data_IF_513086007532
#
_entry.id   IF_513086007532
#
_cell.length_a   1.000
_cell.length_b   1.000
_cell.length_c   1.000
_cell.angle_alpha   90.00
_cell.angle_beta   90.00
_cell.angle_gamma   90.00
#
_symmetry.space_group_name_H-M   'P 1'
#
loop_
_entity.id
_entity.type
_entity.pdbx_description
1 polymer ?
#
# COMPACT_ATOMS: atom_id res chain seq x y z
N UNK A 1 6.67 -0.55 -9.43
CA UNK A 1 6.28 -2.25 -9.02
C UNK A 1 7.02 -3.32 -10.13
N UNK A 2 7.75 -4.29 -9.78
CA UNK A 2 8.04 -5.25 -10.70
C UNK A 2 7.34 -5.95 -11.46
N UNK A 3 6.99 -6.36 -12.53
CA UNK A 3 5.73 -7.01 -13.09
C UNK A 3 6.46 -8.45 -13.03
N UNK A 4 6.02 -9.58 -13.36
CA UNK A 4 6.43 -11.09 -12.89
C UNK A 4 7.84 -11.28 -14.15
N UNK A 5 7.64 -10.78 -15.07
CA UNK A 5 8.19 -11.40 -16.35
C UNK A 5 10.04 -10.45 -16.09
N UNK A 6 10.05 -9.74 -15.18
CA UNK A 6 11.16 -8.91 -14.35
C UNK A 6 11.70 -9.86 -13.38
N UNK A 7 11.29 -10.03 -13.00
CA UNK A 7 11.63 -11.06 -11.82
C UNK A 7 12.78 -12.76 -12.12
N UNK A 8 13.91 -13.02 -11.68
CA UNK A 8 14.90 -14.00 -11.85
C UNK A 8 14.14 -15.16 -10.94
N UNK A 9 13.79 -15.84 -11.32
CA UNK A 9 12.92 -17.27 -10.63
C UNK A 9 13.74 -18.19 -11.10
N UNK A 10 13.86 -19.57 -10.14
CA UNK A 10 13.83 -20.55 -10.22
C UNK A 10 13.44 -21.69 -9.64
N UNK A 11 13.08 -22.69 -10.36
CA UNK A 11 11.76 -23.74 -10.43
C UNK A 11 12.83 -25.05 -9.79
N UNK A 12 12.19 -25.44 -8.60
CA UNK A 12 12.55 -26.94 -8.43
C UNK A 12 11.27 -27.82 -8.11
N UNK A 13 10.94 -28.70 -8.63
CA UNK A 13 9.62 -29.19 -8.52
C UNK A 13 8.57 -28.27 -8.67
N UNK A 14 7.37 -28.87 -7.76
CA UNK A 14 6.14 -27.28 -7.61
C UNK A 14 6.67 -26.40 -6.94
N UNK A 15 8.23 -26.34 -6.54
CA UNK A 15 8.70 -25.02 -5.91
C UNK A 15 9.01 -23.64 -6.55
N UNK A 16 8.62 -22.83 -6.26
CA UNK A 16 9.34 -21.26 -6.86
C UNK A 16 10.45 -20.54 -6.38
N UNK A 17 11.37 -20.52 -6.22
CA UNK A 17 12.83 -19.72 -5.83
C UNK A 17 13.08 -18.68 -6.09
N UNK A 18 13.26 -17.31 -5.30
CA UNK A 18 14.04 -16.29 -6.04
C UNK A 18 15.86 -16.33 -4.90
N UNK A 19 16.51 -16.06 -5.67
CA UNK A 19 17.89 -16.09 -5.64
C UNK A 19 18.05 -14.69 -4.44
N UNK A 20 18.41 -15.37 -3.14
CA UNK A 20 18.51 -14.73 -2.27
C UNK A 20 19.29 -13.32 -2.26
N UNK A 21 19.30 -12.21 -1.78
CA UNK A 21 20.45 -10.86 -1.79
C UNK A 21 21.31 -11.45 -0.59
N UNK A 22 22.18 -12.55 -0.61
CA UNK A 22 23.46 -12.69 -0.40
C UNK A 22 24.56 -11.91 -0.24
N UNK A 23 25.70 -12.19 0.57
CA UNK A 23 26.96 -11.05 0.08
C UNK A 23 27.20 -11.49 -1.11
N UNK A 24 27.68 -12.87 -1.93
CA UNK A 24 28.38 -12.82 -2.88
C UNK A 24 27.34 -12.18 -3.74
N UNK A 25 25.42 -12.14 -4.00
CA UNK A 25 25.11 -11.71 -5.09
C UNK A 25 25.17 -10.15 -5.01
N UNK A 26 25.05 -10.14 -3.66
CA UNK A 26 25.24 -7.87 -3.53
C UNK A 26 26.45 -7.50 -4.30
N UNK A 27 27.76 -7.85 -4.09
CA UNK A 27 28.83 -7.61 -4.62
C UNK A 27 28.75 -7.72 -6.68
N UNK A 28 27.76 -9.02 -6.58
CA UNK A 28 27.53 -8.57 -8.19
C UNK A 28 26.69 -7.92 -8.85
N UNK A 29 25.25 -7.63 -7.94
CA UNK A 29 24.91 -6.69 -7.97
C UNK A 29 25.17 -5.00 -7.99
N UNK A 30 25.44 -5.15 -6.62
CA UNK A 30 26.26 -3.90 -6.67
C UNK A 30 26.96 -2.62 -7.70
N UNK A 31 27.67 -3.15 -8.78
CA UNK A 31 27.97 -2.39 -9.50
C UNK A 31 26.82 -1.79 -10.65
N UNK A 32 26.07 -3.17 -10.97
CA UNK A 32 24.52 -2.24 -11.45
C UNK A 32 23.42 -1.41 -11.10
N UNK A 33 23.59 -1.72 -9.72
CA UNK A 33 22.69 -0.85 -9.31
C UNK A 33 23.70 0.50 -8.90
N UNK A 34 24.87 0.76 -8.77
CA UNK A 34 25.37 1.78 -8.43
C UNK A 34 25.51 2.54 -9.92
N UNK A 35 25.47 2.11 -11.17
CA UNK A 35 25.67 2.28 -12.44
C UNK A 35 23.98 2.92 -12.81
N UNK A 36 23.11 2.39 -12.40
CA UNK A 36 21.60 2.97 -12.70
C UNK A 36 21.38 4.32 -11.89
N UNK A 37 22.66 3.85 -10.19
CA UNK A 37 21.94 5.30 -9.31
C UNK A 37 22.48 6.91 -10.14
N UNK A 38 23.90 6.28 -10.54
CA UNK A 38 24.59 7.69 -11.01
C UNK A 38 24.31 8.23 -12.75
N UNK A 39 23.68 7.21 -13.45
CA UNK A 39 23.10 7.69 -14.55
C UNK A 39 22.15 8.13 -14.42
N UNK A 40 20.76 8.29 -13.34
CA UNK A 40 20.15 9.28 -12.86
C UNK A 40 20.15 10.84 -12.31
N UNK A 41 21.31 10.54 -11.87
CA UNK A 41 22.21 11.70 -10.64
C UNK A 41 22.48 12.58 -11.64
N UNK A 42 23.26 12.25 -12.88
CA UNK A 42 23.90 12.92 -14.23
C UNK A 42 22.96 13.35 -15.03
N UNK A 43 21.84 12.59 -15.46
CA UNK A 43 20.48 12.83 -16.46
C UNK A 43 19.26 14.09 -15.39
N UNK A 44 19.59 14.37 -14.38
CA UNK A 44 19.07 15.28 -13.35
C UNK A 44 18.52 16.71 -14.43
N UNK A 45 17.37 16.78 -14.66
CA UNK A 45 16.61 17.80 -15.21
C UNK A 45 16.52 17.75 -16.76
N UNK A 46 16.95 16.35 -17.16
CA UNK A 46 16.75 15.93 -18.44
C UNK A 46 15.22 15.28 -18.26
N UNK A 47 14.71 15.28 -19.34
CA UNK A 47 13.18 14.78 -19.85
C UNK A 47 13.29 13.18 -19.55
N UNK A 48 12.13 12.66 -19.04
CA UNK A 48 11.63 11.07 -18.99
C UNK A 48 12.21 10.57 -20.10
N UNK A 49 11.85 10.73 -21.15
CA UNK A 49 12.00 10.25 -22.20
C UNK A 49 13.43 10.04 -22.81
N UNK A 50 14.46 11.38 -22.82
CA UNK A 50 15.88 11.16 -22.85
C UNK A 50 16.94 10.31 -21.83
N UNK A 51 15.96 10.58 -20.44
CA UNK A 51 16.38 9.23 -18.98
C UNK A 51 16.10 7.84 -19.30
N UNK A 52 15.09 7.50 -19.85
CA UNK A 52 14.72 6.00 -20.42
C UNK A 52 16.03 5.26 -21.71
N UNK A 53 15.87 6.51 -22.72
CA UNK A 53 16.53 6.15 -23.20
C UNK A 53 18.15 5.91 -23.14
N UNK A 54 18.79 6.67 -22.38
CA UNK A 54 19.65 6.82 -22.37
C UNK A 54 20.41 5.42 -21.04
N UNK A 55 19.36 4.75 -20.54
CA UNK A 55 19.41 3.83 -19.72
C UNK A 55 19.34 2.59 -20.49
N UNK A 56 18.30 2.77 -21.78
CA UNK A 56 18.36 1.88 -22.61
C UNK A 56 19.86 1.34 -23.95
N UNK A 57 20.76 2.29 -23.75
CA UNK A 57 21.60 2.64 -24.38
C UNK A 57 23.01 1.98 -24.32
N UNK A 58 22.93 1.52 -22.41
CA UNK A 58 24.14 0.93 -21.85
C UNK A 58 24.01 -0.69 -22.48
N UNK A 59 25.26 -1.26 -22.82
CA UNK A 59 25.35 -2.23 -23.20
C UNK A 59 25.24 -3.11 -22.24
N UNK A 60 24.95 -3.71 -21.76
CA UNK A 60 24.59 -5.22 -20.85
C UNK A 60 24.61 -6.31 -21.09
N UNK A 61 25.54 -7.16 -20.15
CA UNK A 61 25.54 -8.79 -20.86
C UNK A 61 24.33 -9.05 -20.53
N UNK A 62 23.56 -10.36 -21.61
CA UNK A 62 22.70 -11.10 -21.65
C UNK A 62 22.01 -11.64 -20.39
N UNK A 63 23.50 -12.14 -19.32
CA UNK A 63 23.11 -12.77 -18.45
C UNK A 63 22.29 -11.39 -17.05
N UNK A 64 23.05 -10.56 -17.22
CA UNK A 64 22.44 -9.57 -16.03
C UNK A 64 21.21 -8.32 -16.72
N UNK A 65 20.69 -8.82 -17.98
CA UNK A 65 19.62 -8.16 -18.84
C UNK A 65 18.56 -7.71 -18.14
N UNK A 66 18.17 -8.81 -17.61
CA UNK A 66 16.66 -9.00 -17.01
C UNK A 66 16.71 -8.04 -15.79
N UNK A 67 18.01 -8.22 -14.67
CA UNK A 67 18.38 -7.42 -13.84
C UNK A 67 18.28 -6.01 -13.77
N UNK A 68 19.12 -5.84 -14.74
CA UNK A 68 19.29 -4.31 -15.08
C UNK A 68 17.95 -3.68 -15.45
N UNK A 69 16.59 -4.40 -16.23
CA UNK A 69 15.81 -3.81 -16.34
C UNK A 69 14.36 -3.59 -15.40
N UNK A 70 14.57 -4.54 -14.52
CA UNK A 70 14.34 -4.45 -13.26
C UNK A 70 14.61 -3.38 -12.72
N UNK A 71 16.08 -2.88 -12.38
CA UNK A 71 16.75 -1.89 -11.51
C UNK A 71 16.32 -0.68 -11.91
N UNK A 72 16.36 -0.47 -13.66
CA UNK A 72 15.75 0.60 -14.33
C UNK A 72 14.26 0.96 -13.87
N UNK A 73 13.47 -0.14 -14.13
CA UNK A 73 11.97 -0.15 -13.63
C UNK A 73 11.94 0.81 -12.34
N UNK A 74 12.50 -0.16 -11.12
CA UNK A 74 12.13 0.03 -10.00
C UNK A 74 12.66 1.98 -9.65
N UNK A 75 13.56 2.11 -10.60
CA UNK A 75 14.71 3.74 -10.01
C UNK A 75 13.54 4.44 -10.68
N UNK A 76 12.75 4.45 -11.90
CA UNK A 76 11.86 5.15 -12.50
C UNK A 76 10.80 5.24 -11.93
N UNK A 77 10.40 4.27 -12.02
CA UNK A 77 8.91 4.07 -10.94
C UNK A 77 8.89 4.99 -9.55
N UNK A 78 9.84 5.02 -8.90
CA UNK A 78 10.05 5.76 -7.45
C UNK A 78 11.14 7.02 -7.79
N UNK A 79 11.46 7.60 -8.68
CA UNK A 79 12.07 9.05 -9.12
C UNK A 79 11.13 9.81 -9.35
N UNK A 80 10.99 10.88 -9.03
CA UNK A 80 10.06 12.16 -9.05
C UNK A 80 10.31 13.01 -10.57
N UNK A 81 9.39 12.92 -11.10
CA UNK A 81 9.14 13.58 -12.48
C UNK A 81 7.83 15.03 -12.19
N UNK A 82 8.18 16.11 -13.41
CA UNK A 82 7.89 16.85 -12.60
C UNK A 82 7.82 17.66 -14.32
N UNK A 83 6.48 18.38 -14.59
CA UNK A 83 6.35 19.59 -15.78
C UNK A 83 6.90 20.64 -15.95
N UNK A 84 8.27 21.04 -16.55
CA UNK A 84 9.05 22.04 -16.69
C UNK A 84 8.66 23.14 -16.62
N UNK A 85 6.84 23.49 -16.73
CA UNK A 85 6.10 24.85 -16.47
C UNK A 85 5.17 24.66 -15.90
N UNK A 86 5.03 23.32 -14.80
CA UNK A 86 4.65 23.81 -13.50
C UNK A 86 5.14 24.31 -12.14
N UNK A 87 4.13 25.81 -12.01
CA UNK A 87 4.66 26.49 -11.39
C UNK A 87 4.24 26.40 -10.09
N UNK A 88 5.36 25.86 -9.39
CA UNK A 88 5.73 25.75 -7.65
C UNK A 88 4.11 26.26 -7.08
N UNK A 89 3.00 25.96 -6.86
CA UNK A 89 2.16 25.63 -5.80
C UNK A 89 3.03 25.26 -4.55
N UNK A 90 3.47 26.11 -3.96
CA UNK A 90 3.86 26.28 -2.74
C UNK A 90 2.47 25.81 -1.85
N UNK A 91 2.05 24.79 -1.02
CA UNK A 91 0.69 24.51 -0.44
C UNK A 91 1.33 25.64 0.57
N UNK A 92 0.76 26.70 0.71
CA UNK A 92 0.96 27.83 1.69
C UNK A 92 -0.80 28.40 1.47
N UNK A 93 -2.22 28.31 2.29
CA UNK A 93 -3.07 28.78 2.66
C UNK A 93 -2.95 30.22 3.71
N UNK A 94 -2.22 31.25 2.65
CA UNK A 94 -2.31 32.74 3.01
C UNK A 94 -1.93 33.68 1.62
N UNK A 95 -2.93 33.71 1.27
CA UNK A 95 -3.47 34.55 0.02
C UNK A 95 -3.12 36.52 0.43
N UNK A 96 -1.92 36.60 0.28
CA UNK A 96 -1.85 37.54 -0.19
C UNK A 96 -1.82 38.46 -1.33
N UNK A 97 -2.95 38.80 -2.02
CA UNK A 97 -2.50 39.58 -3.54
C UNK A 97 -1.73 40.24 -3.33
N UNK A 98 -0.48 39.74 -4.49
CA UNK A 98 0.52 40.86 -4.67
C UNK A 98 -0.10 40.84 -6.62
N UNK A 99 -0.76 41.99 -6.84
CA UNK A 99 -1.06 42.60 -8.34
C UNK A 99 0.49 42.03 -9.08
N UNK A 100 0.72 41.42 -10.16
CA UNK A 100 2.01 41.20 -10.93
C UNK A 100 1.61 40.08 -12.12
N UNK A 101 1.66 40.21 -12.95
CA UNK A 101 1.44 39.79 -14.28
C UNK A 101 0.94 38.22 -14.18
N UNK A 102 0.15 37.68 -14.62
CA UNK A 102 -0.86 36.58 -14.70
C UNK A 102 0.07 35.77 -16.20
N UNK A 103 1.13 35.16 -16.04
CA UNK A 103 1.32 34.07 -16.76
C UNK A 103 0.46 33.25 -17.02
N UNK A 104 -0.53 33.40 -17.47
CA UNK A 104 -1.32 32.43 -17.53
C UNK A 104 -0.92 30.92 -17.95
N UNK A 105 -1.35 29.88 -16.90
CA UNK A 105 -0.97 28.52 -17.20
C UNK A 105 -1.79 28.74 -18.46
N UNK A 106 -1.15 28.37 -19.49
CA UNK A 106 -1.88 27.89 -20.39
C UNK A 106 -2.01 26.22 -20.47
N UNK A 107 -3.22 25.65 -20.99
CA UNK A 107 -2.97 24.09 -20.82
C UNK A 107 -2.34 24.03 -22.00
N UNK A 108 -1.28 22.75 -22.03
CA UNK A 108 -0.81 22.06 -23.16
C UNK A 108 -2.13 21.70 -24.59
N UNK A 109 -2.90 21.22 -24.01
CA UNK A 109 -4.37 20.58 -24.98
C UNK A 109 -5.11 21.64 -25.39
N UNK A 110 -5.27 23.18 -24.97
CA UNK A 110 -5.66 23.89 -25.05
C UNK A 110 -5.01 24.64 -26.53
N UNK A 111 -3.51 25.11 -26.36
CA UNK A 111 -2.53 25.08 -27.11
C UNK A 111 -2.45 24.23 -28.44
N UNK A 112 -2.91 22.95 -28.37
CA UNK A 112 -2.91 21.99 -29.45
C UNK A 112 -3.96 22.41 -30.32
N UNK A 113 -5.34 22.36 -29.29
CA UNK A 113 -5.94 23.01 -29.83
C UNK A 113 -6.70 23.89 -31.14
N UNK A 114 -5.93 25.27 -30.20
CA UNK A 114 -5.48 26.43 -30.67
C UNK A 114 -4.90 26.16 -32.15
N UNK A 115 -3.64 25.74 -32.28
CA UNK A 115 -2.48 25.66 -33.36
C UNK A 115 -3.86 24.42 -34.78
N UNK A 116 -4.39 23.54 -34.38
CA UNK A 116 -5.08 22.81 -35.17
C UNK A 116 -6.17 23.21 -35.70
N UNK A 117 -7.10 24.34 -35.03
CA UNK A 117 -7.79 24.75 -35.58
C UNK A 117 -7.66 26.25 -36.72
N UNK A 118 -6.78 26.23 -36.33
CA UNK A 118 -6.10 27.62 -37.15
C UNK A 118 -5.53 27.15 -38.37
N UNK A 119 -4.28 26.08 -37.77
CA UNK A 119 -3.69 24.86 -39.16
C UNK A 119 -5.21 24.61 -40.16
N UNK A 120 -5.94 24.10 -39.22
CA UNK A 120 -7.27 23.58 -40.57
C UNK A 120 -7.93 24.52 -41.46
N UNK A 121 -7.92 26.03 -40.78
CA UNK A 121 -8.82 27.19 -40.96
C UNK A 121 -8.00 27.27 -42.71
N UNK A 122 -6.77 27.60 -42.00
CA UNK A 122 -5.75 28.13 -43.02
C UNK A 122 -5.10 26.82 -44.38
N UNK A 123 -5.66 25.54 -43.77
CA UNK A 123 -5.51 24.75 -44.99
C UNK A 123 -6.61 24.38 -45.77
N UNK A 124 -8.39 25.20 -45.13
CA UNK A 124 -8.84 24.69 -46.12
C UNK A 124 -9.28 26.54 -47.18
N UNK A 125 -8.60 27.26 -46.85
CA UNK A 125 -8.11 28.67 -47.15
C UNK A 125 -7.66 28.42 -48.22
N UNK A 126 -5.89 27.71 -48.18
CA UNK A 126 -5.67 27.76 -49.56
C UNK A 126 -6.22 26.68 -50.35
N UNK A 127 -6.53 26.49 -50.59
CA UNK A 127 -7.32 25.25 -51.26
C UNK A 127 -6.50 23.78 -51.11
N UNK A 128 -5.53 23.46 -50.35
CA UNK A 128 -5.07 22.16 -50.18
C UNK A 128 -3.47 21.63 -50.79
N UNK A 129 -3.30 22.86 -51.49
CA UNK A 129 -2.07 22.43 -52.19
C UNK A 129 -0.92 23.64 -52.24
N UNK A 130 -1.17 24.93 -52.04
CA UNK A 130 -0.59 25.70 -51.75
C UNK A 130 -0.31 26.88 -50.20
N UNK A 131 0.69 27.03 -49.83
CA UNK A 131 0.99 27.48 -48.44
C UNK A 131 0.31 27.27 -47.16
N UNK A 132 0.46 26.11 -46.75
CA UNK A 132 0.54 26.20 -45.22
C UNK A 132 1.64 25.92 -44.94
N UNK A 133 2.06 27.24 -44.51
CA UNK A 133 3.05 27.96 -43.25
C UNK A 133 2.44 27.84 -42.31
N UNK A 134 3.82 26.45 -41.70
CA UNK A 134 3.34 26.10 -40.50
C UNK A 134 4.35 27.37 -39.48
N UNK A 135 5.39 28.06 -39.28
CA UNK A 135 5.22 29.01 -39.21
C UNK A 135 5.10 30.22 -38.48
N UNK A 136 4.12 30.93 -39.58
CA UNK A 136 3.58 31.49 -39.66
C UNK A 136 2.08 31.60 -38.27
N UNK A 137 1.67 30.15 -38.61
CA UNK A 137 0.58 29.41 -37.88
C UNK A 137 0.83 29.71 -36.39
N UNK A 138 2.01 28.88 -35.96
CA UNK A 138 2.79 29.14 -34.64
C UNK A 138 2.94 30.39 -34.49
N UNK A 139 3.30 31.37 -35.12
CA UNK A 139 3.86 32.84 -34.71
C UNK A 139 2.77 33.89 -34.08
N UNK A 140 1.21 33.43 -35.30
CA UNK A 140 0.09 34.15 -34.94
C UNK A 140 -0.48 34.01 -33.78
N UNK A 141 -0.82 32.22 -33.54
CA UNK A 141 -1.31 31.73 -31.95
C UNK A 141 -0.37 31.98 -30.69
N UNK A 142 0.79 31.82 -31.03
CA UNK A 142 1.81 32.21 -29.99
C UNK A 142 1.57 33.79 -29.31
N UNK A 143 1.65 34.72 -30.79
CA UNK A 143 1.15 36.70 -29.95
C UNK A 143 -0.24 36.52 -29.12
N UNK A 144 -1.15 35.40 -29.91
CA UNK A 144 -2.81 35.97 -29.70
C UNK A 144 -2.70 35.29 -27.99
N UNK A 145 -1.80 34.27 -28.04
CA UNK A 145 -1.70 33.78 -26.42
C UNK A 145 -0.51 34.68 -25.41
N UNK A 146 -0.28 35.70 -26.29
CA UNK A 146 1.43 36.31 -25.36
C UNK A 146 2.65 35.68 -25.06
N UNK A 147 2.94 34.19 -25.48
CA UNK A 147 3.65 33.61 -25.64
C UNK A 147 4.74 34.52 -26.94
N UNK A 148 6.09 33.35 -27.01
CA UNK A 148 7.18 33.28 -28.13
C UNK A 148 6.59 32.40 -28.62
N UNK A 149 6.88 32.48 -30.43
CA UNK A 149 6.52 31.12 -31.10
C UNK A 149 7.86 29.90 -30.06
N UNK A 150 8.96 29.67 -29.99
CA UNK A 150 9.73 28.62 -28.97
C UNK A 150 9.69 28.50 -27.79
N UNK A 151 8.36 29.46 -27.22
CA UNK A 151 8.07 29.55 -26.00
C UNK A 151 6.53 28.61 -25.81
N UNK A 152 5.83 28.65 -26.99
CA UNK A 152 4.53 28.24 -27.63
C UNK A 152 5.01 26.39 -27.72
N UNK A 153 6.09 26.15 -28.84
CA UNK A 153 6.54 24.81 -29.22
C UNK A 153 7.23 24.18 -27.96
N UNK A 154 7.72 24.72 -26.72
CA UNK A 154 8.37 24.12 -25.92
C UNK A 154 6.77 23.48 -24.67
N UNK A 155 6.18 23.80 -24.77
CA UNK A 155 4.65 24.14 -23.63
C UNK A 155 3.67 23.04 -24.87
N UNK A 156 3.92 22.36 -26.12
CA UNK A 156 2.97 22.27 -26.59
C UNK A 156 2.72 20.60 -26.22
N UNK A 157 3.87 19.92 -25.34
CA UNK A 157 3.46 18.81 -24.82
C UNK A 157 4.23 18.69 -23.82
N UNK A 158 4.43 19.57 -23.32
CA UNK A 158 4.58 19.43 -21.48
C UNK A 158 3.77 18.57 -20.81
N UNK A 159 2.66 18.27 -20.92
CA UNK A 159 1.65 17.20 -20.09
C UNK A 159 1.62 15.95 -20.85
N UNK A 160 2.54 15.66 -21.53
CA UNK A 160 3.12 14.28 -21.60
C UNK A 160 4.04 13.73 -20.70
N UNK A 161 3.89 12.96 -20.29
CA UNK A 161 5.27 12.37 -19.19
C UNK A 161 6.66 11.71 -20.14
N UNK A 162 6.36 11.67 -21.25
CA UNK A 162 8.25 11.95 -21.75
C UNK A 162 8.53 12.80 -21.68
N UNK A 163 8.19 14.36 -21.20
CA UNK A 163 8.52 15.26 -21.62
C UNK A 163 9.09 16.19 -19.87
N UNK A 164 8.44 15.30 -18.68
CA UNK A 164 8.79 15.81 -17.72
C UNK A 164 9.97 15.56 -17.62
N UNK A 165 10.52 16.46 -16.52
CA UNK A 165 12.04 16.61 -15.99
C UNK A 165 12.16 15.64 -14.54
N UNK A 166 13.50 14.92 -14.80
CA UNK A 166 13.63 14.34 -13.41
C UNK A 166 14.11 15.30 -12.41
N UNK A 167 13.44 15.19 -11.61
CA UNK A 167 13.68 16.01 -10.25
C UNK A 167 14.29 15.14 -9.14
N UNK A 168 14.20 14.66 -8.73
CA UNK A 168 14.75 13.44 -8.04
C UNK A 168 14.42 12.15 -8.18
N UNK A 169 15.93 11.40 -7.81
CA UNK A 169 15.40 9.87 -7.07
C UNK A 169 15.10 9.13 -5.79
N UNK A 170 14.55 8.20 -5.79
CA UNK A 170 14.09 8.03 -4.87
C UNK A 170 14.80 7.13 -3.42
N UNK A 171 16.04 6.91 -4.34
CA UNK A 171 16.91 5.79 -3.39
C UNK A 171 18.39 6.42 -2.84
N UNK A 172 18.45 7.02 -2.26
CA UNK A 172 19.55 7.60 -1.93
C UNK A 172 21.07 7.11 -2.03
N UNK A 173 21.12 5.69 -2.28
CA UNK A 173 22.18 4.86 -3.13
C UNK A 173 22.12 3.91 -3.87
N UNK A 174 23.38 3.36 -3.69
CA UNK A 174 22.83 1.77 -4.77
C UNK A 174 22.30 0.88 -3.55
N UNK A 175 22.62 0.71 -2.40
CA UNK A 175 22.09 -0.46 -1.47
C UNK A 175 20.89 -0.14 -1.27
N UNK A 176 19.94 1.20 -0.90
CA UNK A 176 18.75 1.38 -0.93
C UNK A 176 18.35 0.43 -2.46
N UNK A 177 18.03 0.73 -3.78
CA UNK A 177 17.68 0.65 -5.24
C UNK A 177 17.67 -1.01 -4.97
N UNK A 178 18.98 -1.75 -4.51
CA UNK A 178 18.97 -2.96 -4.52
C UNK A 178 18.35 -3.86 -3.48
N UNK A 179 18.06 -2.96 -2.15
CA UNK A 179 16.98 -3.94 -1.24
C UNK A 179 15.16 -3.50 -1.79
N UNK A 180 15.27 -2.71 -2.59
CA UNK A 180 14.12 -2.32 -3.25
C UNK A 180 13.86 -3.01 -4.47
N UNK A 181 14.94 -3.54 -4.93
CA UNK A 181 14.57 -4.72 -5.89
C UNK A 181 14.68 -6.01 -5.28
N UNK A 182 15.43 -6.20 -4.40
CA UNK A 182 14.94 -7.37 -3.80
C UNK A 182 13.72 -7.87 -3.20
N UNK A 183 13.14 -7.06 -2.48
CA UNK A 183 11.53 -6.68 -2.25
C UNK A 183 10.57 -6.48 -3.70
N UNK A 184 10.77 -6.09 -4.29
CA UNK A 184 10.00 -6.06 -6.01
C UNK A 184 10.10 -6.97 -6.27
N UNK A 185 10.94 -7.93 -6.25
CA UNK A 185 10.91 -9.48 -6.49
C UNK A 185 9.84 -10.03 -5.69
N UNK A 186 10.25 -10.21 -4.75
CA UNK A 186 9.27 -11.04 -3.84
C UNK A 186 7.59 -10.39 -3.69
N UNK A 187 7.40 -9.06 -3.88
CA UNK A 187 6.26 -8.59 -4.06
C UNK A 187 5.84 -9.05 -5.35
N UNK A 188 6.53 -9.00 -6.76
CA UNK A 188 5.96 -9.32 -8.02
C UNK A 188 5.48 -10.57 -8.05
N UNK A 189 6.08 -12.01 -7.24
CA UNK A 189 5.58 -13.13 -7.03
C UNK A 189 4.14 -13.12 -6.58
N UNK A 190 3.84 -12.12 -5.58
CA UNK A 190 2.37 -12.16 -5.14
C UNK A 190 1.24 -11.90 -6.17
N UNK A 191 2.08 -11.41 -7.24
CA UNK A 191 0.83 -10.53 -7.86
C UNK A 191 0.20 -11.93 -8.74
N UNK A 192 0.71 -13.24 -8.64
CA UNK A 192 0.49 -14.59 -9.37
C UNK A 192 -0.05 -15.43 -8.13
N UNK A 193 -0.23 -14.87 -6.92
CA UNK A 193 -0.47 -15.79 -6.19
C UNK A 193 -2.13 -15.96 -6.01
N UNK A 194 -2.60 -17.25 -6.24
CA UNK A 194 -3.88 -17.98 -6.04
C UNK A 194 -4.48 -17.62 -4.33
N UNK A 195 -3.61 -17.88 -3.42
CA UNK A 195 -4.00 -18.25 -2.25
C UNK A 195 -2.34 -17.89 -1.49
N UNK A 196 -2.69 -16.98 0.06
CA UNK A 196 -1.42 -16.53 0.93
C UNK A 196 -1.76 -17.26 1.80
N UNK A 197 -1.01 -17.82 2.54
CA UNK A 197 -1.00 -18.12 4.28
C UNK A 197 0.27 -17.48 4.48
N UNK A 198 -0.37 -16.58 5.85
CA UNK A 198 0.81 -15.90 6.85
C UNK A 198 0.91 -16.62 8.41
N UNK A 199 1.67 -17.29 8.73
CA UNK A 199 1.81 -17.87 9.94
C UNK A 199 2.86 -16.51 10.64
N UNK A 200 1.89 -15.61 11.58
CA UNK A 200 2.51 -14.20 12.24
C UNK A 200 2.07 -15.07 13.80
N UNK A 201 4.02 -14.60 14.09
CA UNK A 201 3.75 -14.74 15.17
C UNK A 201 4.51 -13.86 16.06
N UNK A 202 3.73 -13.41 17.48
CA UNK A 202 3.78 -12.25 18.05
C UNK A 202 3.38 -12.01 19.31
N UNK A 203 3.61 -11.22 20.81
CA UNK A 203 3.23 -11.17 21.79
C UNK A 203 2.58 -9.81 21.73
N UNK A 204 2.62 -8.60 20.52
CA UNK A 204 2.26 -7.45 20.55
C UNK A 204 0.89 -7.19 20.00
N UNK A 205 0.16 -7.01 19.82
CA UNK A 205 -1.37 -7.88 20.50
C UNK A 205 -1.38 -6.26 19.62
N UNK A 206 -1.10 -5.16 20.02
CA UNK A 206 -1.41 -3.66 18.79
C UNK A 206 -1.18 -3.93 17.56
N UNK A 207 0.45 -4.46 16.96
CA UNK A 207 0.67 -4.75 16.09
C UNK A 207 -0.09 -5.80 15.09
N UNK A 208 -0.55 -6.49 15.60
CA UNK A 208 -1.39 -7.38 15.22
C UNK A 208 -2.76 -7.13 14.93
N UNK A 209 -3.06 -5.83 15.85
CA UNK A 209 -4.58 -4.82 15.47
C UNK A 209 -4.17 -4.06 14.41
N UNK A 210 -2.82 -3.56 14.41
CA UNK A 210 -2.58 -2.32 13.03
C UNK A 210 -2.56 -3.55 11.33
N UNK A 211 -2.06 -4.62 11.70
CA UNK A 211 -2.17 -5.39 10.72
C UNK A 211 -3.48 -5.56 10.29
N UNK A 212 -4.28 -5.79 11.03
CA UNK A 212 -6.19 -6.37 10.46
C UNK A 212 -6.34 -5.26 10.16
N UNK A 213 -6.64 -4.03 10.65
CA UNK A 213 -6.78 -2.64 9.96
C UNK A 213 -6.26 -2.17 8.88
N UNK A 214 -4.94 -2.88 8.32
CA UNK A 214 -4.29 -2.60 6.98
C UNK A 214 -5.18 -3.55 6.31
N UNK A 215 -5.19 -4.67 6.35
CA UNK A 215 -6.02 -5.73 5.82
C UNK A 215 -7.42 -4.87 5.04
N UNK A 216 -8.51 -4.75 6.24
CA UNK A 216 -9.13 -3.80 5.77
C UNK A 216 -9.05 -3.14 5.31
N UNK A 217 -8.47 -2.06 5.64
CA UNK A 217 -8.20 -0.37 4.97
C UNK A 217 -7.89 -0.64 3.42
N UNK A 218 -6.89 -1.96 3.26
CA UNK A 218 -6.99 -2.51 1.81
C UNK A 218 -7.74 -3.11 1.26
N UNK A 219 -8.94 -3.81 1.60
CA UNK A 219 -10.26 -4.55 1.38
C UNK A 219 -9.50 -5.94 0.82
N UNK A 220 -8.31 -6.28 1.47
CA UNK A 220 -8.07 -7.87 1.06
C UNK A 220 -9.02 -8.67 1.71
N UNK A 221 -9.37 -9.83 0.78
CA UNK A 221 -9.98 -11.00 1.28
C UNK A 221 -9.43 -11.42 2.05
N UNK A 222 -9.90 -12.09 3.22
CA UNK A 222 -9.00 -13.13 4.40
C UNK A 222 -9.52 -13.40 5.30
N UNK A 223 -9.30 -14.55 6.19
CA UNK A 223 -9.49 -15.22 7.06
C UNK A 223 -8.28 -15.01 8.43
N UNK A 224 -8.57 -15.60 9.58
CA UNK A 224 -7.83 -15.38 10.19
C UNK A 224 -8.43 -16.99 11.49
N UNK A 225 -6.83 -17.61 11.86
CA UNK A 225 -7.62 -18.67 12.76
C UNK A 225 -5.96 -18.67 13.24
N UNK A 226 -6.38 -18.73 15.06
CA UNK A 226 -5.65 -19.08 16.25
C UNK A 226 -4.48 -20.45 15.68
N UNK A 227 -3.11 -20.16 15.75
CA UNK A 227 -2.66 -21.65 15.92
C UNK A 227 -2.16 -22.11 16.96
N UNK A 228 -2.42 -23.68 16.81
CA UNK A 228 -2.31 -24.17 18.72
C UNK A 228 -0.72 -24.57 18.45
N UNK A 229 -0.73 -23.97 20.10
CA UNK A 229 0.34 -24.09 20.89
C UNK A 229 1.34 -25.12 20.81
N UNK A 230 2.23 -25.57 20.43
CA UNK A 230 3.08 -26.57 20.42
C UNK A 230 3.13 -27.17 21.73
N UNK A 231 2.75 -28.14 21.83
CA UNK A 231 2.85 -29.37 22.80
C UNK A 231 4.28 -29.51 23.36
N UNK A 232 4.66 -29.18 25.01
CA UNK A 232 6.13 -29.11 25.40
C UNK A 232 6.48 -30.96 25.43
N UNK A 233 7.45 -31.25 24.42
CA UNK A 233 7.59 -32.99 24.96
C UNK A 233 8.46 -33.43 25.63
N UNK A 234 8.80 -32.49 26.67
CA UNK A 234 9.70 -32.56 27.81
C UNK A 234 9.69 -32.07 28.95
N UNK A 235 8.45 -31.50 29.33
CA UNK A 235 8.34 -31.42 30.78
C UNK A 235 9.03 -30.29 31.34
N UNK A 236 10.06 -29.30 30.72
CA UNK A 236 10.57 -28.23 31.25
C UNK A 236 9.55 -27.16 30.69
N UNK A 237 9.49 -26.24 31.50
CA UNK A 237 8.69 -24.60 31.51
C UNK A 237 9.36 -24.38 29.63
N UNK A 238 8.75 -24.95 29.03
CA UNK A 238 9.37 -23.68 27.39
C UNK A 238 8.53 -22.46 28.09
N UNK A 239 9.67 -21.72 28.00
CA UNK A 239 9.45 -20.06 27.82
C UNK A 239 8.13 -19.69 26.82
N UNK A 240 7.25 -19.71 27.13
CA UNK A 240 5.80 -19.64 26.36
C UNK A 240 6.07 -18.98 25.55
N UNK A 241 5.92 -20.11 23.96
CA UNK A 241 6.14 -19.76 22.46
C UNK A 241 5.00 -18.20 22.39
N UNK A 242 5.45 -17.33 21.75
CA UNK A 242 4.40 -16.00 21.33
C UNK A 242 2.97 -16.84 20.70
N UNK A 243 1.89 -15.92 20.82
CA UNK A 243 0.91 -16.48 20.58
C UNK A 243 0.98 -16.08 18.94
N UNK A 244 0.87 -17.40 17.81
CA UNK A 244 0.26 -17.21 16.53
C UNK A 244 -0.90 -17.31 16.03
N UNK A 245 -0.90 -16.48 14.95
CA UNK A 245 -1.97 -16.88 13.86
C UNK A 245 -1.79 -16.81 12.57
N UNK A 246 -2.56 -17.45 11.50
CA UNK A 246 -2.66 -17.84 10.52
C UNK A 246 -3.63 -16.78 9.82
N UNK A 247 -3.03 -16.22 8.79
CA UNK A 247 -3.71 -15.50 7.98
C UNK A 247 -4.06 -15.98 6.79
N UNK A 248 -5.15 -16.68 6.11
CA UNK A 248 -5.83 -16.90 4.62
C UNK A 248 -6.17 -15.73 4.22
N UNK A 249 -5.35 -15.54 2.58
CA UNK A 249 -5.70 -14.49 1.84
C UNK A 249 -5.81 -15.12 0.57
N UNK A 250 -7.37 -14.23 0.17
CA UNK A 250 -7.13 -15.03 -1.55
C UNK A 250 -6.49 -13.92 -2.56
N UNK A 251 -5.52 -14.68 -3.02
CA UNK A 251 -4.87 -14.00 -4.34
C UNK A 251 -5.23 -13.35 -5.57
N UNK A 252 -4.83 -12.18 -6.03
CA UNK A 252 -5.15 -11.93 -7.15
C UNK A 252 -5.38 -12.79 -8.61
N UNK A 253 -4.69 -13.80 -8.73
CA UNK A 253 -4.89 -15.03 -9.36
C UNK A 253 -6.29 -15.63 -8.92
N UNK A 254 -6.59 -15.78 -8.12
CA UNK A 254 -8.17 -16.54 -7.50
C UNK A 254 -9.56 -15.38 -7.71
N UNK A 255 -9.19 -14.04 -7.71
CA UNK A 255 -10.49 -13.09 -8.31
C UNK A 255 -10.67 -13.36 -9.77
N UNK A 256 -12.16 -13.15 -10.07
CA UNK A 256 -12.20 -13.64 -11.36
C UNK A 256 -12.25 -12.63 -12.14
N UNK A 257 -11.95 -11.00 -11.69
CA UNK A 257 -11.85 -9.52 -12.57
C UNK A 257 -9.94 -9.01 -12.24
N UNK A 258 -9.49 -10.18 -12.10
CA UNK A 258 -7.73 -9.73 -12.48
C UNK A 258 -7.35 -8.51 -12.16
N UNK A 259 -7.86 -8.18 -11.01
CA UNK A 259 -7.53 -6.50 -10.77
C UNK A 259 -6.33 -6.25 -10.26
N UNK A 260 -5.28 -5.61 -10.89
CA UNK A 260 -4.17 -4.93 -10.90
C UNK A 260 -4.21 -4.39 -9.64
N UNK A 261 -4.65 -3.88 -9.40
CA UNK A 261 -4.92 -2.88 -8.23
C UNK A 261 -5.01 -3.93 -6.71
N UNK A 262 -6.02 -5.42 -6.80
CA UNK A 262 -6.24 -6.28 -5.66
C UNK A 262 -4.55 -6.57 -5.42
N UNK A 263 -4.03 -6.54 -6.32
CA UNK A 263 -2.30 -7.55 -6.55
C UNK A 263 -1.62 -6.56 -6.44
N UNK A 264 -1.72 -5.23 -6.08
CA UNK A 264 -0.81 -4.22 -5.67
C UNK A 264 -0.96 -3.86 -4.29
N UNK A 265 -2.35 -4.38 -3.42
CA UNK A 265 -2.26 -3.79 -2.21
C UNK A 265 -1.87 -5.61 -2.08
N UNK A 266 -2.20 -6.64 -2.16
CA UNK A 266 -1.76 -7.53 -1.66
C UNK A 266 -0.27 -7.64 -1.52
N UNK A 267 0.60 -7.05 -2.42
CA UNK A 267 1.99 -7.15 -2.65
C UNK A 267 2.71 -6.15 -1.51
N UNK A 268 1.61 -5.22 -1.12
CA UNK A 268 2.58 -4.35 -0.05
C UNK A 268 2.01 -5.16 1.34
N UNK A 269 1.50 -6.17 1.61
CA UNK A 269 1.64 -7.00 2.97
C UNK A 269 3.16 -7.11 3.53
N UNK A 270 4.27 -7.61 2.13
CA UNK A 270 5.37 -8.11 2.77
C UNK A 270 5.95 -6.54 4.11
N UNK A 271 6.05 -5.61 3.45
CA UNK A 271 6.56 -4.48 4.36
C UNK A 271 6.00 -4.59 5.83
N UNK A 272 4.66 -4.75 5.63
CA UNK A 272 3.60 -4.78 6.67
C UNK A 272 4.20 -6.15 7.77
N UNK A 273 4.24 -7.17 7.40
CA UNK A 273 5.07 -8.42 8.23
C UNK A 273 6.59 -7.73 8.82
N UNK A 274 7.19 -7.08 8.36
CA UNK A 274 8.60 -6.97 8.89
C UNK A 274 8.60 -6.49 10.61
N UNK A 275 7.69 -6.03 11.11
CA UNK A 275 7.59 -5.64 12.46
C UNK A 275 7.33 -6.54 13.35
N UNK A 276 6.76 -8.04 12.72
CA UNK A 276 6.73 -9.06 13.66
C UNK A 276 8.04 -9.42 14.04
N UNK A 277 7.86 -10.28 15.10
CA UNK A 277 9.43 -11.17 15.56
C UNK A 277 9.52 -12.35 14.71
N UNK A 278 8.22 -13.14 14.21
CA UNK A 278 8.81 -14.05 13.01
C UNK A 278 7.32 -14.35 12.31
N UNK A 279 7.49 -14.12 11.22
CA UNK A 279 6.51 -14.88 10.49
C UNK A 279 6.69 -15.44 9.10
N UNK A 280 6.33 -16.61 8.59
CA UNK A 280 5.95 -17.31 7.39
C UNK A 280 5.25 -16.95 6.92
N UNK A 281 5.55 -16.75 5.27
CA UNK A 281 4.63 -16.78 4.22
C UNK A 281 4.40 -18.16 3.63
N UNK A 282 3.54 -18.60 3.21
CA UNK A 282 3.22 -19.85 1.46
C UNK A 282 2.30 -19.20 1.17
N UNK A 283 2.52 -19.22 -0.43
CA UNK A 283 1.92 -18.74 -1.53
C UNK A 283 2.01 -19.83 -2.37
N UNK A 284 0.37 -20.24 -3.02
CA UNK A 284 0.14 -20.97 -4.06
C UNK A 284 0.31 -19.99 -5.23
N UNK A 285 0.59 -20.46 -6.15
CA UNK A 285 0.95 -19.47 -7.41
C UNK A 285 0.47 -20.07 -8.94
N UNK A 286 -0.03 -19.46 -9.61
CA UNK A 286 -0.60 -19.61 -11.06
C UNK A 286 0.55 -18.93 -11.72
N UNK A 287 1.77 -19.69 -12.03
CA UNK A 287 3.25 -18.80 -12.71
C UNK A 287 3.36 -19.54 -14.52
N UNK A 288 2.99 -17.98 -15.39
CA UNK A 288 3.52 -17.88 -16.58
C UNK A 288 2.49 -17.80 -17.08
N UNK A 289 2.66 -17.32 -18.68
CA UNK A 289 1.57 -16.19 -19.32
C UNK A 289 1.06 -17.55 -20.18
N UNK A 290 1.63 -18.76 -21.04
CA UNK A 290 0.58 -19.14 -22.09
C UNK A 290 0.93 -20.29 -21.56
N UNK A 291 1.50 -21.07 -20.97
CA UNK A 291 0.88 -22.20 -19.91
C UNK A 291 1.32 -21.71 -18.29
N UNK A 292 0.72 -21.29 -17.44
CA UNK A 292 -0.05 -21.37 -16.66
C UNK A 292 0.29 -22.84 -15.20
N UNK A 293 1.21 -22.81 -14.88
CA UNK A 293 1.95 -24.08 -14.04
C UNK A 293 1.49 -23.35 -12.36
N UNK A 294 0.95 -24.53 -11.51
CA UNK A 294 0.90 -24.29 -10.52
C UNK A 294 2.49 -24.50 -9.85
N UNK A 295 2.18 -23.60 -8.81
CA UNK A 295 3.58 -23.98 -8.20
C UNK A 295 3.37 -22.94 -6.63
N UNK A 296 4.31 -23.28 -5.46
CA UNK A 296 4.10 -22.61 -4.32
C UNK A 296 5.61 -21.79 -3.94
N UNK A 297 5.18 -20.83 -3.22
CA UNK A 297 6.64 -19.96 -3.11
C UNK A 297 6.31 -19.69 -1.46
N UNK A 298 7.42 -20.10 -1.28
CA UNK A 298 7.96 -19.83 0.53
C UNK A 298 8.88 -18.89 0.80
N UNK A 299 8.25 -17.83 1.98
CA UNK A 299 9.15 -16.75 2.04
C UNK A 299 9.08 -16.81 3.73
N UNK A 300 10.21 -16.32 4.40
CA UNK A 300 10.39 -16.72 6.41
C UNK A 300 11.11 -14.62 6.61
N UNK A 301 10.36 -14.03 7.16
CA UNK A 301 11.05 -12.69 8.24
C UNK A 301 10.58 -12.64 9.45
N UNK A 302 11.18 -11.52 9.27
CA UNK A 302 11.06 -11.45 11.25
C UNK A 302 12.35 -10.94 11.82
N UNK A 303 12.43 -9.73 13.19
CA UNK A 303 13.62 -9.60 13.59
C UNK A 303 14.34 -10.64 14.24
N UNK A 304 13.61 -11.64 14.47
CA UNK A 304 14.41 -12.95 15.24
C UNK A 304 15.42 -13.51 13.81
N UNK A 305 14.74 -13.35 12.76
CA UNK A 305 15.33 -13.87 11.89
C UNK A 305 16.35 -13.83 11.18
N UNK A 306 16.56 -12.03 11.07
CA UNK A 306 17.60 -11.16 10.68
C UNK A 306 18.79 -11.57 12.00
N UNK A 307 18.34 -11.41 13.21
CA UNK A 307 19.51 -11.49 14.32
C UNK A 307 20.02 -12.65 14.32
N UNK A 308 19.23 -13.93 13.94
CA UNK A 308 19.90 -15.37 13.52
C UNK A 308 20.98 -15.10 12.15
N UNK A 309 20.77 -14.44 11.67
CA UNK A 309 21.19 -14.54 9.73
C UNK A 309 22.68 -13.64 10.70
N UNK A 310 22.65 -12.49 11.22
CA UNK A 310 23.98 -12.02 11.77
C UNK A 310 24.49 -12.52 12.78
N UNK A 311 24.21 -13.71 13.19
CA UNK A 311 25.33 -14.56 14.23
C UNK A 311 26.05 -15.71 12.99
N UNK A 312 25.51 -15.95 12.02
CA UNK A 312 25.98 -16.87 11.28
C UNK A 312 26.84 -16.32 10.19
N UNK A 313 27.34 -15.05 10.36
CA UNK A 313 27.96 -14.20 9.45
C UNK A 313 29.22 -13.26 10.60
N UNK A 314 29.18 -13.45 11.23
CA UNK A 314 30.19 -13.13 12.76
C UNK A 314 31.19 -13.00 12.00
N UNK A 315 31.97 -12.63 10.61
CA UNK A 315 33.37 -12.07 10.54
C UNK A 315 33.42 -10.53 10.16
N UNK A 316 33.17 -9.93 11.46
CA UNK A 316 34.14 -8.46 11.38
C UNK A 316 32.91 -7.38 10.50
N UNK A 317 32.28 -6.27 11.05
CA UNK A 317 31.87 -4.98 10.55
C UNK A 317 30.62 -4.64 11.23
N UNK A 318 30.86 -3.14 12.14
CA UNK A 318 29.82 -2.45 12.73
C UNK A 318 28.20 -2.48 12.11
N UNK A 319 27.73 -2.61 12.80
CA UNK A 319 26.17 -2.34 12.69
C UNK A 319 25.62 -1.02 12.87
N UNK A 320 25.73 0.02 11.55
CA UNK A 320 25.32 1.01 11.97
C UNK A 320 24.03 0.94 11.58
N UNK A 321 22.99 1.35 12.84
CA UNK A 321 21.46 1.64 12.85
C UNK A 321 20.77 2.60 11.26
N UNK A 322 20.98 1.39 10.42
CA UNK A 322 20.22 2.41 9.30
C UNK A 322 18.63 2.16 9.69
N UNK A 323 17.92 3.05 10.34
CA UNK A 323 16.37 3.61 10.41
C UNK A 323 16.42 3.83 9.16
N UNK A 324 15.79 2.83 7.75
CA UNK A 324 15.51 3.44 6.82
C UNK A 324 13.58 4.26 6.92
N UNK A 325 14.10 5.17 6.95
CA UNK A 325 13.08 6.71 6.74
C UNK A 325 12.31 6.48 4.95
N UNK A 326 11.82 5.05 5.30
CA UNK A 326 10.33 4.97 3.88
C UNK A 326 9.48 4.85 4.57
N UNK A 327 8.46 5.58 4.32
CA UNK A 327 6.68 5.30 5.43
C UNK A 327 6.98 4.45 6.08
N UNK A 328 6.35 3.73 7.22
CA UNK A 328 6.36 2.52 7.77
C UNK A 328 4.62 2.37 7.05
N UNK A 329 4.47 1.12 6.81
CA UNK A 329 3.42 0.81 6.43
C UNK A 329 2.39 0.79 7.92
N UNK A 330 2.39 1.99 8.77
CA UNK A 330 1.92 2.29 10.10
C UNK A 330 0.47 1.80 9.97
N UNK A 331 -1.01 1.65 10.46
CA UNK A 331 -2.00 1.71 10.44
C UNK A 331 -2.41 2.81 10.20
N UNK A 332 -3.44 2.61 8.49
CA UNK A 332 -3.69 3.79 8.17
C UNK A 332 -3.97 5.10 8.93
N UNK A 333 -3.30 6.38 9.43
CA UNK A 333 -3.58 7.27 9.78
C UNK A 333 -4.62 7.72 10.29
N UNK A 334 -5.35 7.78 9.14
CA UNK A 334 -7.35 8.04 9.39
C UNK A 334 -7.80 7.30 10.35
N UNK A 335 -7.38 5.76 10.48
CA UNK A 335 -8.14 4.82 11.49
C UNK A 335 -7.84 5.07 12.80
N UNK A 336 -5.99 4.59 12.86
CA UNK A 336 -5.64 4.94 14.12
C UNK A 336 -6.00 6.22 15.05
N UNK A 337 -6.24 7.54 14.08
CA UNK A 337 -6.75 8.57 14.09
C UNK A 337 -8.53 8.90 14.98
N UNK A 338 -8.94 8.01 13.88
CA UNK A 338 -10.56 7.29 14.50
C UNK A 338 -10.44 6.94 15.77
N UNK A 339 -9.63 5.91 16.61
CA UNK A 339 -10.27 5.38 17.16
C UNK A 339 -9.37 6.26 18.41
N UNK A 340 -8.56 6.77 17.78
CA UNK A 340 -8.15 7.87 19.57
C UNK A 340 -9.22 9.30 19.33
N UNK A 341 -9.43 9.69 18.43
CA UNK A 341 -10.21 10.48 18.58
C UNK A 341 -11.79 10.32 19.21
N UNK A 342 -12.15 9.10 19.04
CA UNK A 342 -13.66 8.60 19.60
C UNK A 342 -13.06 8.35 21.26
N UNK A 343 -11.82 7.29 21.50
CA UNK A 343 -11.42 7.44 23.41
C UNK A 343 -11.42 8.95 24.03
N UNK A 344 -10.87 10.05 22.79
CA UNK A 344 -10.45 10.85 23.64
C UNK A 344 -12.20 11.67 23.88
N UNK A 345 -13.28 11.43 22.77
CA UNK A 345 -14.03 12.23 22.67
C UNK A 345 -15.16 11.27 23.98
N UNK A 346 -14.82 10.00 23.99
CA UNK A 346 -15.63 9.54 25.48
C UNK A 346 -15.06 9.59 27.04
N UNK A 347 -13.75 9.99 26.93
CA UNK A 347 -12.93 10.56 28.51
C UNK A 347 -14.06 12.03 28.46
N UNK A 348 -13.81 13.00 27.51
CA UNK A 348 -14.45 14.37 28.19
C UNK A 348 -15.66 14.45 28.21
N UNK A 349 -16.57 13.03 27.75
CA UNK A 349 -18.04 13.01 28.06
C UNK A 349 -18.12 13.04 30.00
N UNK A 350 -17.44 12.43 30.67
CA UNK A 350 -17.05 12.14 32.22
C UNK A 350 -18.44 11.51 32.39
N UNK A 351 -18.66 10.20 31.54
CA UNK A 351 -20.16 9.44 31.60
C UNK A 351 -19.98 8.44 32.53
N UNK A 352 -18.76 8.04 33.66
CA UNK A 352 -18.74 7.01 34.17
C UNK A 352 -18.19 5.84 32.81
N UNK A 353 -17.89 6.27 31.93
CA UNK A 353 -17.15 5.00 30.93
C UNK A 353 -15.72 5.69 30.64
N UNK A 354 -14.63 4.38 30.59
CA UNK A 354 -13.31 4.94 29.74
C UNK A 354 -13.22 3.74 28.67
N UNK A 355 -13.10 4.75 27.55
CA UNK A 355 -12.54 3.80 26.20
C UNK A 355 -10.88 3.69 26.22
N UNK A 356 -10.85 2.51 25.75
CA UNK A 356 -9.28 2.23 25.24
C UNK A 356 -8.80 1.52 23.89
N UNK A 357 -7.77 1.69 23.23
CA UNK A 357 -7.62 0.71 22.05
C UNK A 357 -7.86 -0.34 22.73
N UNK A 358 -8.31 -1.77 22.14
CA UNK A 358 -7.91 -2.49 22.36
C UNK A 358 -7.04 -3.65 21.97
N UNK A 359 -6.19 -4.58 22.71
CA UNK A 359 -5.34 -5.61 22.30
C UNK A 359 -5.96 -7.25 22.21
N UNK A 360 -6.92 -6.99 22.66
CA UNK A 360 -7.71 -8.25 22.85
C UNK A 360 -8.07 -9.05 21.62
N UNK A 361 -7.66 -10.37 21.54
CA UNK A 361 -7.88 -11.04 20.15
C UNK A 361 -8.78 -12.79 21.31
N UNK A 362 -10.23 -12.68 20.16
CA UNK A 362 -11.36 -13.86 20.86
C UNK A 362 -11.13 -14.69 19.84
N UNK A 363 -11.11 -15.68 19.99
CA UNK A 363 -11.23 -17.05 19.02
C UNK A 363 -12.65 -17.28 19.23
N UNK A 364 -13.07 -17.58 17.70
CA UNK A 364 -15.03 -17.72 17.33
C UNK A 364 -14.12 -19.34 16.71
N UNK A 365 -14.87 -20.67 17.13
CA UNK A 365 -14.71 -21.84 17.04
C UNK A 365 -15.17 -21.74 15.74
N UNK A 366 -14.06 -22.10 14.31
CA UNK A 366 -15.29 -22.74 12.97
C UNK A 366 -15.66 -21.35 12.00
N UNK A 367 -15.18 -20.06 13.36
CA UNK A 367 -15.32 -19.09 12.23
C UNK A 367 -13.86 -18.10 11.92
N UNK A 368 -13.03 -17.91 12.87
CA UNK A 368 -12.00 -17.07 12.85
C UNK A 368 -11.53 -16.36 14.20
N UNK A 369 -10.73 -14.84 13.73
CA UNK A 369 -10.61 -14.31 15.42
C UNK A 369 -11.34 -13.32 15.17
N UNK A 370 -11.40 -12.74 16.19
CA UNK A 370 -12.16 -11.23 16.44
C UNK A 370 -11.03 -10.64 17.12
N UNK A 371 -11.26 -9.44 16.50
CA UNK A 371 -9.99 -8.10 17.45
C UNK A 371 -10.74 -6.97 17.42
N UNK A 372 -10.99 -6.22 18.97
CA UNK A 372 -11.94 -4.91 19.07
C UNK A 372 -10.55 -3.80 18.23
N UNK A 373 -11.29 -3.03 18.04
CA UNK A 373 -10.55 -1.59 18.05
C UNK A 373 -10.65 -0.61 18.78
N UNK A 374 -11.35 -1.05 20.03
CA UNK A 374 -11.65 -0.34 21.20
C UNK A 374 -12.02 -1.38 22.15
N UNK A 375 -12.00 -0.93 23.19
CA UNK A 375 -12.98 -1.57 24.55
C UNK A 375 -13.32 -0.70 25.42
N UNK A 376 -14.60 -0.55 25.47
CA UNK A 376 -15.13 0.58 26.37
C UNK A 376 -15.58 -0.36 28.04
N UNK A 377 -15.17 0.70 28.79
CA UNK A 377 -15.16 0.15 30.14
C UNK A 377 -16.22 1.37 31.01
N UNK A 378 -17.30 0.21 31.59
CA UNK A 378 -18.28 1.23 32.64
C UNK A 378 -18.01 0.88 34.00
N UNK A 379 -17.87 1.97 34.66
CA UNK A 379 -17.34 2.15 35.93
C UNK A 379 -18.13 0.82 37.53
N UNK A 380 -19.20 0.21 36.61
CA UNK A 380 -19.47 -1.28 37.56
C UNK A 380 -19.00 -1.78 36.91
N UNK A 381 -17.97 -2.12 35.88
CA UNK A 381 -17.46 -2.85 36.07
C UNK A 381 -17.45 -3.96 34.37
N UNK A 382 -18.51 -3.22 33.85
CA UNK A 382 -19.38 -3.85 32.25
C UNK A 382 -18.64 -3.75 31.33
N UNK A 383 -18.35 -4.62 30.33
CA UNK A 383 -17.08 -4.40 28.98
C UNK A 383 -17.88 -4.58 28.20
N UNK A 384 -17.89 -3.72 26.92
CA UNK A 384 -18.49 -3.87 25.49
C UNK A 384 -17.12 -3.83 24.90
N UNK A 385 -16.97 -4.38 23.79
CA UNK A 385 -15.74 -4.27 22.48
C UNK A 385 -16.26 -3.67 21.22
N UNK A 386 -15.53 -2.49 21.02
CA UNK A 386 -16.19 -2.00 19.62
C UNK A 386 -15.22 -2.09 18.45
N UNK A 387 -15.89 -2.45 16.85
CA UNK A 387 -15.57 -2.48 15.68
C UNK A 387 -15.68 -1.62 15.35
N UNK A 388 -14.81 -0.58 14.27
CA UNK A 388 -15.48 0.15 13.46
C UNK A 388 -15.06 -0.10 11.86
N UNK A 389 -16.07 -0.17 11.05
CA UNK A 389 -16.85 -0.71 9.96
C UNK A 389 -16.41 0.11 8.93
N UNK A 390 -15.55 1.05 8.80
CA UNK A 390 -15.62 2.62 7.89
C UNK A 390 -15.01 1.70 6.42
N UNK A 391 -14.14 1.14 6.42
CA UNK A 391 -13.77 0.56 4.86
C UNK A 391 -13.93 -0.72 4.46
N UNK A 392 -14.99 -1.43 5.43
CA UNK A 392 -15.56 -2.60 5.08
C UNK A 392 -16.17 -2.76 3.70
N UNK A 393 -16.26 -3.83 2.74
CA UNK A 393 -17.76 -3.72 1.93
C UNK A 393 -19.08 -4.36 2.39
N UNK A 394 -19.87 -4.18 2.17
CA UNK A 394 -21.40 -4.65 2.15
C UNK A 394 -21.17 -6.23 2.70
N UNK A 395 -21.12 -6.92 2.01
CA UNK A 395 -20.66 -8.27 2.76
C UNK A 395 -19.97 -8.94 3.71
N UNK A 396 -18.93 -7.69 3.57
CA UNK A 396 -18.05 -8.15 4.89
C UNK A 396 -18.59 -8.10 6.35
N UNK A 397 -20.14 -6.74 6.48
CA UNK A 397 -20.48 -6.69 7.53
C UNK A 397 -21.68 -7.68 8.19
N UNK A 398 -22.15 -8.36 6.39
CA UNK A 398 -23.22 -9.71 6.49
C UNK A 398 -22.01 -11.13 7.68
N UNK A 399 -20.97 -11.07 7.02
CA UNK A 399 -20.28 -12.16 7.45
C UNK A 399 -19.69 -12.03 8.88
N UNK A 400 -19.25 -10.89 9.58
CA UNK A 400 -19.32 -10.30 10.53
C UNK A 400 -20.47 -10.20 11.36
N UNK A 401 -21.46 -9.99 11.55
CA UNK A 401 -23.17 -10.12 11.74
C UNK A 401 -23.14 -11.65 12.33
N UNK A 402 -22.59 -12.53 11.41
CA UNK A 402 -22.65 -14.04 11.15
C UNK A 402 -21.65 -15.09 12.27
N UNK A 403 -20.70 -14.25 12.32
CA UNK A 403 -19.26 -14.39 13.33
C UNK A 403 -20.36 -14.33 14.28
N UNK A 404 -20.40 -12.91 15.00
CA UNK A 404 -21.36 -12.18 16.24
C UNK A 404 -22.65 -13.18 16.53
N UNK A 405 -23.65 -13.96 15.87
CA UNK A 405 -24.67 -14.87 16.05
C UNK A 405 -24.14 -16.01 16.91
N UNK A 406 -23.02 -16.09 16.95
CA UNK A 406 -22.29 -17.52 17.94
C UNK A 406 -21.99 -17.45 18.93
N UNK A 407 -21.71 -15.58 19.03
CA UNK A 407 -21.63 -15.10 20.82
C UNK A 407 -19.85 -15.46 21.02
N UNK A 408 -19.54 -14.40 21.54
CA UNK A 408 -18.40 -13.40 21.95
C UNK A 408 -18.65 -13.66 23.68
N UNK A 409 -17.66 -14.04 24.35
CA UNK A 409 -17.57 -14.14 25.57
C UNK A 409 -18.21 -12.16 26.66
N UNK A 410 -17.71 -11.73 25.36
CA UNK A 410 -17.89 -9.62 25.69
C UNK A 410 -19.01 -9.31 24.82
N UNK A 411 -19.75 -8.42 25.38
CA UNK A 411 -20.59 -7.80 24.01
C UNK A 411 -19.75 -7.02 23.03
N UNK A 412 -20.56 -6.90 21.86
CA UNK A 412 -19.74 -6.34 20.99
C UNK A 412 -20.87 -5.20 20.17
N UNK A 413 -19.95 -4.03 19.74
CA UNK A 413 -20.63 -2.78 19.53
C UNK A 413 -20.07 -2.86 17.87
N UNK A 414 -20.55 -3.34 16.69
CA UNK A 414 -20.31 -2.86 15.11
C UNK A 414 -20.68 -1.02 15.03
N UNK A 415 -19.61 -0.20 14.76
CA UNK A 415 -19.92 0.91 14.10
C UNK A 415 -19.69 0.78 12.68
N UNK A 416 -20.98 1.11 11.84
CA UNK A 416 -20.44 1.18 10.65
C UNK A 416 -21.30 2.41 9.75
N UNK A 417 -20.35 2.93 8.80
CA UNK A 417 -21.03 4.17 8.02
C UNK A 417 -22.30 3.76 7.29
N UNK A 418 -23.51 4.76 7.13
CA UNK A 418 -24.31 4.48 6.79
C UNK A 418 -23.92 4.58 5.17
N UNK A 419 -22.97 4.95 4.47
CA UNK A 419 -22.95 4.68 3.09
C UNK A 419 -22.72 3.53 2.67
N UNK A 420 -22.61 2.15 3.85
CA UNK A 420 -23.00 0.92 3.58
C UNK A 420 -24.15 0.64 2.92
N UNK A 421 -25.29 1.20 3.66
CA UNK A 421 -26.48 0.94 3.28
C UNK A 421 -26.81 -0.33 3.51
N UNK A 422 -26.38 -0.82 5.03
CA UNK A 422 -26.92 -1.76 5.58
C UNK A 422 -28.24 -1.43 6.77
N UNK A 423 -28.92 -2.59 7.16
CA UNK A 423 -29.91 -2.08 8.19
C UNK A 423 -29.20 -2.79 9.79
N UNK A 424 -29.45 -2.15 10.40
CA UNK A 424 -29.25 -2.32 12.00
C UNK A 424 -29.36 -3.74 12.53
N UNK A 425 -30.50 -3.94 11.81
CA UNK A 425 -31.33 -5.40 12.19
C UNK A 425 -30.53 -6.42 11.38
N UNK A 426 -29.29 -6.33 11.11
CA UNK A 426 -28.18 -7.00 10.56
C UNK A 426 -27.60 -8.19 11.78
N UNK A 427 -27.48 -7.05 12.25
CA UNK A 427 -26.82 -7.75 13.89
C UNK A 427 -28.23 -7.75 14.30
N UNK A 428 -28.97 -9.27 14.27
CA UNK A 428 -30.01 -9.70 15.78
C UNK A 428 -28.80 -10.84 15.95
N UNK A 429 -28.78 -10.57 18.09
CA UNK A 429 -27.98 -10.91 18.81
C UNK A 429 -28.04 -10.22 20.14
N UNK A 430 -28.44 -11.11 21.20
CA UNK A 430 -28.17 -10.25 22.22
C UNK A 430 -26.88 -9.85 22.60
N UNK A 431 -26.08 -10.29 22.36
CA UNK A 431 -24.73 -9.95 22.55
C UNK A 431 -23.64 -9.18 21.59
N UNK A 432 -24.60 -8.36 20.55
CA UNK A 432 -24.20 -7.76 19.69
C UNK A 432 -25.13 -6.91 19.06
N UNK A 433 -24.54 -5.54 18.74
CA UNK A 433 -25.42 -4.13 18.05
C UNK A 433 -24.75 -3.89 17.02
N UNK A 434 -25.51 -3.28 16.18
CA UNK A 434 -24.84 -2.03 14.75
C UNK A 434 -25.02 -1.13 14.94
N UNK A 435 -24.28 -0.19 15.19
CA UNK A 435 -24.17 1.37 15.41
C UNK A 435 -24.45 2.39 13.63
N UNK A 436 -25.26 2.87 13.12
CA UNK A 436 -24.98 3.67 12.33
C UNK A 436 -24.67 4.70 12.03
N UNK A 437 -23.97 5.49 11.26
CA UNK A 437 -22.92 6.68 11.28
C UNK A 437 -22.56 7.76 10.27
N UNK A 438 -22.75 8.70 10.46
CA UNK A 438 -22.70 9.86 9.55
C UNK A 438 -21.52 10.66 9.85
N UNK A 439 -20.25 10.81 8.81
CA UNK A 439 -19.09 11.49 8.68
C UNK A 439 -18.45 10.91 10.26
N UNK A 440 -18.96 11.66 11.20
CA UNK A 440 -17.74 11.47 12.58
C UNK A 440 -18.50 10.80 13.49
N UNK A 441 -17.96 9.82 14.15
CA UNK A 441 -18.47 8.78 15.09
C UNK A 441 -18.69 9.49 16.25
N UNK A 442 -19.76 9.65 16.99
CA UNK A 442 -20.29 10.20 18.12
C UNK A 442 -20.10 9.62 19.37
N UNK A 443 -19.49 9.84 20.54
CA UNK A 443 -19.08 9.22 21.72
C UNK A 443 -20.39 8.95 22.58
N UNK A 444 -21.09 10.33 22.69
CA UNK A 444 -22.02 10.00 23.30
C UNK A 444 -22.80 8.46 22.52
N UNK A 445 -23.17 8.74 21.43
CA UNK A 445 -24.30 7.97 20.93
C UNK A 445 -23.77 6.36 20.96
N UNK A 446 -22.25 5.91 21.18
CA UNK A 446 -21.58 5.12 21.25
C UNK A 446 -21.88 4.79 22.68
N UNK A 447 -21.46 5.63 23.27
CA UNK A 447 -21.94 5.11 24.91
C UNK A 447 -23.29 4.73 25.21
N UNK A 448 -24.65 5.17 24.44
CA UNK A 448 -25.69 5.18 24.82
C UNK A 448 -25.99 3.63 24.11
N UNK A 449 -25.73 3.28 22.93
CA UNK A 449 -25.92 1.72 22.43
C UNK A 449 -24.90 0.93 23.56
N UNK A 450 -23.82 0.99 24.00
CA UNK A 450 -23.02 0.32 25.11
C UNK A 450 -23.81 -0.28 26.10
N UNK A 451 -24.66 0.95 26.49
CA UNK A 451 -25.79 1.05 27.66
C UNK A 451 -26.42 -0.19 27.33
N UNK A 452 -27.26 0.32 26.19
CA UNK A 452 -28.35 -0.32 25.81
C UNK A 452 -28.14 -2.22 25.78
N UNK A 453 -26.77 -2.70 24.96
CA UNK A 453 -26.53 -3.87 24.64
C UNK A 453 -26.29 -4.59 26.37
N UNK A 454 -25.45 -3.86 27.33
CA UNK A 454 -25.47 -4.31 28.65
C UNK A 454 -26.57 -4.17 29.18
N UNK A 455 -27.28 -3.71 29.25
CA UNK A 455 -28.81 -3.31 29.77
C UNK A 455 -29.61 -4.84 29.23
N UNK A 456 -29.65 -4.99 27.58
CA UNK A 456 -29.97 -6.30 27.50
C UNK A 456 -29.80 -7.43 27.76
N UNK A 457 -28.55 -7.59 28.47
CA UNK A 457 -28.05 -9.18 29.18
C UNK A 457 -28.58 -9.32 30.03
N UNK A 458 -28.83 -7.77 30.85
CA UNK A 458 -29.34 -8.28 32.45
C UNK A 458 -30.54 -8.95 32.69
N UNK A 459 -31.51 -8.62 31.81
CA UNK A 459 -32.76 -8.73 31.52
C UNK A 459 -32.70 -10.82 31.72
N UNK A 460 -33.41 -11.16 32.46
CA UNK A 460 -33.31 -12.90 33.11
C UNK A 460 -34.17 -13.62 31.43
#
# INVERSE_FOLDING_TARGET
MLTADLVPVRRRGDQLHLPRLDAARRRRLEPLSGLVHALLESLRDQPRGAVEAALQSIDIEPTDLLLWRGLCKLALDAATFEDAFATDDGGGDDAAEVAGGDETRVDAVALRAALFSRAAVARRTAGGRVGFDRDAIVEEVATDLGLTAPGLEARLFCDLPETHLLRAQADHDAEALLLRYDLGCQQAVLLRALRVEVDVHTRDGAALRSLFHWLKFRRLLWRCERLPRPASTNGAPVRAAPPAVRLQIDGPAAIYAQSTRYGVQLAQLLPALQRFERWQLRADLRWGRQQPQALRYTLEGGSAATRSRSRGDAGGGAAGDAATAGASPGTPPAVADEVQRLCDDIERLDAGWTARPSAEIEEVPGLGVFVADLELQRGDGGRVWVEIMGFWSRDAVFQRAELLRRGLAVPVLLLASERLRVDERVVDSDNAALLLYKGVISGKRVIAAAAALLAGQAAP
#
